data_IF_728418260163
#
_entry.id   IF_728418260163
#
_cell.length_a   1.000
_cell.length_b   1.000
_cell.length_c   1.000
_cell.angle_alpha   90.00
_cell.angle_beta   90.00
_cell.angle_gamma   90.00
#
_symmetry.space_group_name_H-M   'P 1'
#
loop_
_entity.id
_entity.type
_entity.pdbx_description
1 polymer ?
#
# COMPACT_ATOMS: atom_id res chain seq x y z
N UNK A 1 37.49 -20.65 5.42
CA UNK A 1 36.82 -19.54 5.05
C UNK A 1 35.10 -19.86 4.46
N UNK A 2 34.90 -19.08 5.34
CA UNK A 2 33.24 -18.09 5.05
C UNK A 2 32.80 -18.18 3.62
N UNK A 3 31.69 -19.13 3.31
CA UNK A 3 31.32 -19.02 2.15
C UNK A 3 30.31 -17.61 1.66
N UNK A 4 31.19 -16.65 0.58
CA UNK A 4 30.46 -15.28 0.56
C UNK A 4 28.70 -15.30 0.09
N UNK A 5 27.67 -15.23 1.55
CA UNK A 5 26.52 -15.55 1.48
C UNK A 5 25.96 -15.16 0.05
N UNK A 6 26.81 -13.81 -0.73
CA UNK A 6 25.85 -13.32 -1.98
C UNK A 6 26.01 -14.11 -2.75
N UNK A 7 27.07 -15.03 -3.04
CA UNK A 7 27.48 -15.65 -3.97
C UNK A 7 26.84 -17.20 -3.90
N UNK A 8 26.62 -17.75 -2.68
CA UNK A 8 25.66 -18.89 -2.34
C UNK A 8 23.91 -18.41 -3.05
N UNK A 9 23.59 -17.53 -2.18
CA UNK A 9 22.35 -16.98 -2.40
C UNK A 9 21.93 -16.78 -4.19
N UNK A 10 22.96 -16.21 -4.48
CA UNK A 10 22.73 -16.61 -6.30
C UNK A 10 22.93 -17.44 -6.81
N UNK A 11 23.67 -18.58 -6.67
CA UNK A 11 23.88 -19.83 -7.09
C UNK A 11 22.85 -20.80 -6.65
N UNK A 12 21.95 -20.76 -5.40
CA UNK A 12 20.51 -21.06 -5.04
C UNK A 12 19.37 -20.58 -6.25
N UNK A 13 19.73 -19.33 -6.32
CA UNK A 13 18.56 -18.35 -7.04
C UNK A 13 18.81 -18.72 -8.89
N UNK A 14 19.61 -18.72 -9.39
CA UNK A 14 20.06 -19.65 -10.57
C UNK A 14 19.55 -21.00 -11.06
N UNK A 15 20.05 -21.60 -9.87
CA UNK A 15 19.83 -23.41 -10.14
C UNK A 15 18.30 -23.13 -9.91
N UNK A 16 17.43 -22.64 -9.13
CA UNK A 16 16.44 -23.17 -8.22
C UNK A 16 15.17 -23.58 -9.45
N UNK A 17 14.25 -24.15 -9.44
CA UNK A 17 13.21 -25.05 -10.11
C UNK A 17 12.59 -23.98 -10.29
N UNK A 18 11.87 -23.77 -11.56
CA UNK A 18 10.95 -23.03 -11.46
C UNK A 18 10.65 -21.18 -11.43
N UNK A 19 11.86 -20.92 -11.49
CA UNK A 19 12.43 -19.77 -11.86
C UNK A 19 12.33 -19.24 -13.02
N UNK A 20 11.40 -18.48 -13.44
CA UNK A 20 11.63 -17.83 -15.08
C UNK A 20 12.03 -17.75 -15.62
N UNK A 21 12.23 -17.91 -17.20
CA UNK A 21 13.13 -18.08 -18.01
C UNK A 21 14.20 -17.01 -17.87
N UNK A 22 13.43 -15.37 -18.14
CA UNK A 22 14.03 -14.35 -18.61
C UNK A 22 15.04 -13.96 -17.41
N UNK A 23 14.24 -14.09 -16.13
CA UNK A 23 14.96 -13.83 -14.90
C UNK A 23 15.83 -14.87 -14.58
N UNK A 24 16.30 -16.14 -15.03
CA UNK A 24 17.18 -17.26 -15.33
C UNK A 24 18.65 -16.32 -16.32
N UNK A 25 17.96 -16.04 -17.30
CA UNK A 25 18.58 -15.49 -18.46
C UNK A 25 19.49 -14.34 -18.03
N UNK A 26 18.93 -13.63 -17.35
CA UNK A 26 19.28 -12.41 -16.10
C UNK A 26 20.35 -12.47 -15.43
N UNK A 27 20.36 -13.69 -14.45
CA UNK A 27 21.50 -14.39 -13.65
C UNK A 27 21.92 -14.23 -14.21
N UNK A 28 22.21 -15.55 -15.50
CA UNK A 28 23.54 -16.00 -15.83
C UNK A 28 24.11 -14.83 -16.62
N UNK A 29 23.70 -13.54 -16.85
CA UNK A 29 24.48 -12.26 -17.56
C UNK A 29 24.77 -11.90 -15.96
N UNK A 30 24.59 -11.93 -14.80
CA UNK A 30 25.00 -11.24 -13.96
C UNK A 30 26.50 -11.29 -13.70
N UNK A 31 26.51 -12.93 -13.99
CA UNK A 31 28.09 -13.41 -13.80
C UNK A 31 29.30 -12.48 -14.06
N UNK A 32 29.20 -11.81 -14.37
CA UNK A 32 30.02 -11.10 -14.61
C UNK A 32 30.40 -9.72 -13.99
N UNK A 33 29.51 -9.23 -13.62
CA UNK A 33 28.73 -8.02 -12.34
C UNK A 33 28.81 -8.19 -11.00
N UNK A 34 30.55 -8.94 -10.27
CA UNK A 34 29.79 -9.14 -8.94
C UNK A 34 29.34 -8.34 -7.91
N UNK A 35 30.01 -6.93 -7.87
CA UNK A 35 29.41 -5.88 -7.40
C UNK A 35 27.78 -5.84 -7.25
N UNK A 36 27.20 -6.46 -8.18
CA UNK A 36 25.97 -6.49 -8.31
C UNK A 36 24.97 -7.96 -7.83
N UNK A 37 25.75 -8.75 -7.73
CA UNK A 37 25.74 -9.84 -7.15
C UNK A 37 25.75 -9.70 -5.98
N UNK A 38 26.38 -9.19 -5.18
CA UNK A 38 27.14 -8.63 -3.88
C UNK A 38 25.39 -7.88 -3.37
N UNK A 39 24.97 -6.52 -4.36
CA UNK A 39 23.96 -5.87 -3.87
C UNK A 39 22.48 -6.51 -3.64
N UNK A 40 22.74 -8.00 -4.81
CA UNK A 40 21.15 -7.98 -4.90
C UNK A 40 21.07 -9.30 -4.19
N UNK A 41 22.17 -10.10 -3.44
CA UNK A 41 22.31 -11.37 -2.73
C UNK A 41 23.11 -11.02 -1.32
N UNK A 42 23.91 -9.82 -1.19
CA UNK A 42 24.42 -10.00 0.09
C UNK A 42 23.43 -10.17 1.73
N UNK A 43 21.91 -10.13 1.77
CA UNK A 43 21.29 -10.02 2.54
C UNK A 43 19.62 -10.90 1.93
N UNK A 44 19.28 -10.90 2.63
CA UNK A 44 17.44 -11.48 2.63
C UNK A 44 17.03 -10.64 2.87
N UNK A 45 15.96 -9.99 2.32
CA UNK A 45 15.11 -8.63 2.72
C UNK A 45 14.50 -8.74 4.51
N UNK A 46 14.93 -7.39 4.92
CA UNK A 46 14.54 -7.88 6.30
C UNK A 46 12.76 -7.29 6.61
N UNK A 47 11.78 -8.39 7.10
CA UNK A 47 10.61 -7.96 7.35
C UNK A 47 10.37 -7.47 9.10
N UNK A 48 10.43 -5.85 8.55
CA UNK A 48 10.31 -5.20 9.61
C UNK A 48 9.39 -4.97 10.33
N UNK A 49 9.05 -4.06 11.70
CA UNK A 49 8.07 -3.57 11.88
C UNK A 49 6.59 -2.86 11.53
N UNK A 50 7.34 -2.41 10.21
CA UNK A 50 6.20 -1.72 9.48
C UNK A 50 6.29 -3.03 7.70
N UNK A 51 6.67 -4.21 8.15
CA UNK A 51 6.65 -5.06 6.86
C UNK A 51 8.39 -4.86 5.89
N UNK A 52 8.35 -5.43 4.66
CA UNK A 52 9.18 -5.13 4.03
C UNK A 52 9.27 -3.67 2.82
N UNK A 53 10.29 -3.27 2.54
CA UNK A 53 10.62 -2.50 1.57
C UNK A 53 12.24 -2.30 1.14
N UNK A 54 12.09 -2.41 -0.36
CA UNK A 54 13.07 -2.46 -0.72
C UNK A 54 13.12 -1.31 -2.77
N UNK A 55 13.97 -1.68 -3.12
CA UNK A 55 14.00 -1.33 -4.77
C UNK A 55 13.16 -2.28 -5.24
N UNK A 56 13.10 -2.42 -6.19
CA UNK A 56 12.14 -3.49 -7.31
C UNK A 56 13.81 -4.05 -8.28
N UNK A 57 13.94 -5.40 -7.99
CA UNK A 57 14.86 -6.43 -8.75
C UNK A 57 15.09 -7.96 -8.31
N UNK A 58 15.68 -8.40 -9.05
CA UNK A 58 15.88 -9.42 -8.86
C UNK A 58 16.98 -9.85 -7.42
N UNK A 59 16.79 -10.63 -6.66
CA UNK A 59 17.72 -11.25 -5.64
C UNK A 59 17.21 -11.28 -4.76
N UNK A 60 17.56 -12.11 -3.23
CA UNK A 60 17.30 -11.98 -2.15
C UNK A 60 16.79 -10.22 -1.50
N UNK A 61 17.84 -9.89 -1.87
CA UNK A 61 17.61 -8.30 -0.90
C UNK A 61 16.67 -7.16 -1.91
N UNK A 62 15.90 -7.50 -2.80
CA UNK A 62 15.25 -7.03 -3.69
C UNK A 62 14.00 -7.18 -3.40
N UNK A 63 12.60 -6.42 -3.57
CA UNK A 63 11.36 -6.41 -4.22
C UNK A 63 11.12 -6.84 -5.12
N UNK A 64 10.56 -8.45 -5.17
CA UNK A 64 10.11 -9.10 -6.50
C UNK A 64 9.08 -10.23 -6.14
N UNK A 65 8.40 -11.18 -7.24
CA UNK A 65 7.46 -11.82 -6.81
C UNK A 65 7.74 -13.15 -5.84
N UNK A 66 8.82 -13.35 -5.71
CA UNK A 66 9.98 -14.33 -5.24
C UNK A 66 9.81 -14.02 -3.65
N UNK A 67 10.35 -12.98 -3.52
CA UNK A 67 10.32 -12.64 -1.35
C UNK A 67 9.22 -12.00 -1.19
N UNK A 68 8.29 -11.45 -2.12
CA UNK A 68 6.85 -11.38 -1.68
C UNK A 68 6.07 -12.70 -1.33
N UNK A 69 6.24 -13.42 -2.53
CA UNK A 69 5.30 -14.93 -1.99
C UNK A 69 6.18 -15.50 -0.57
N UNK A 70 7.55 -15.37 -0.40
CA UNK A 70 7.87 -15.98 0.77
C UNK A 70 7.05 -15.35 1.98
N UNK A 71 7.00 -14.24 2.00
CA UNK A 71 6.61 -13.16 3.16
C UNK A 71 4.90 -13.78 3.39
N UNK A 72 4.25 -13.63 2.18
CA UNK A 72 2.85 -14.13 1.78
C UNK A 72 2.25 -14.96 2.45
N UNK A 73 3.34 -16.31 1.97
CA UNK A 73 3.15 -17.67 2.15
C UNK A 73 3.58 -18.19 4.18
N UNK A 74 4.81 -17.75 4.38
CA UNK A 74 5.41 -17.27 5.97
C UNK A 74 3.86 -16.82 6.97
N UNK A 75 3.41 -15.56 6.48
CA UNK A 75 1.74 -15.36 6.90
C UNK A 75 1.49 -16.19 7.26
N UNK A 76 0.29 -16.85 5.97
CA UNK A 76 -0.65 -17.41 5.81
C UNK A 76 -0.26 -18.91 6.87
N UNK A 77 1.13 -19.96 7.15
CA UNK A 77 1.29 -20.53 7.92
C UNK A 77 0.74 -19.75 9.10
N UNK A 78 1.43 -18.55 10.01
CA UNK A 78 1.54 -18.12 11.19
C UNK A 78 0.00 -18.04 11.33
N UNK A 79 -0.76 -17.17 10.40
CA UNK A 79 -2.36 -17.31 10.51
C UNK A 79 -2.73 -18.67 10.46
N UNK A 80 -2.86 -19.65 10.11
CA UNK A 80 -3.41 -20.99 10.45
C UNK A 80 -3.19 -21.69 11.43
N UNK A 81 -1.93 -21.43 11.84
CA UNK A 81 -1.67 -21.81 13.22
C UNK A 81 -2.22 -21.57 13.94
N UNK A 82 -2.33 -20.25 13.89
CA UNK A 82 -3.18 -19.55 15.40
C UNK A 82 -4.56 -19.69 15.28
N UNK A 83 -5.27 -19.80 14.14
CA UNK A 83 -6.33 -20.46 13.87
C UNK A 83 -7.01 -21.68 13.84
N UNK A 84 -6.25 -22.69 14.57
CA UNK A 84 -6.25 -24.53 14.25
C UNK A 84 -7.66 -24.65 13.99
N UNK A 85 -8.13 -25.38 12.77
CA UNK A 85 -8.99 -26.46 12.08
C UNK A 85 -9.96 -25.01 11.61
N UNK A 86 -10.24 -23.80 11.93
CA UNK A 86 -10.85 -23.06 11.17
C UNK A 86 -10.57 -22.49 9.77
N UNK A 87 -11.46 -22.16 8.83
CA UNK A 87 -11.05 -21.52 7.55
C UNK A 87 -10.60 -20.21 7.80
N UNK A 88 -9.19 -19.83 7.08
CA UNK A 88 -8.48 -18.53 7.26
C UNK A 88 -8.59 -17.67 5.94
N UNK A 89 -8.80 -16.37 6.11
CA UNK A 89 -8.98 -15.72 4.79
C UNK A 89 -8.90 -14.30 5.27
N UNK A 90 -7.74 -13.63 4.39
CA UNK A 90 -7.29 -12.56 4.16
C UNK A 90 -7.47 -11.74 3.49
N UNK A 91 -7.43 -9.90 3.59
CA UNK A 91 -7.47 -9.51 2.15
C UNK A 91 -6.61 -8.72 1.50
N UNK A 92 -6.44 -8.81 0.61
CA UNK A 92 -5.11 -8.52 -0.29
C UNK A 92 -5.11 -7.18 -1.30
N UNK A 93 -4.98 -5.76 -1.10
CA UNK A 93 -4.69 -4.72 -1.80
C UNK A 93 -3.46 -4.08 -2.64
N UNK A 94 -3.55 -3.48 -3.33
CA UNK A 94 -1.95 -2.90 -3.79
C UNK A 94 -2.46 -1.30 -4.20
N UNK A 95 -1.07 -0.26 -4.15
CA UNK A 95 -1.13 0.89 -4.69
C UNK A 95 -1.36 1.04 -6.34
N UNK A 96 -0.44 2.22 -6.68
CA UNK A 96 -0.40 2.58 -7.93
C UNK A 96 0.81 2.44 -8.37
N UNK A 97 1.74 2.20 -7.40
CA UNK A 97 2.76 1.92 -8.09
C UNK A 97 3.29 0.84 -9.22
N UNK A 98 4.55 0.83 -9.94
CA UNK A 98 4.73 -0.23 -10.99
C UNK A 98 5.05 -1.77 -10.00
N UNK A 99 4.35 -2.83 -10.79
CA UNK A 99 4.41 -3.87 -10.69
C UNK A 99 3.43 -4.52 -9.41
N UNK A 100 3.01 -3.55 -8.59
CA UNK A 100 1.75 -3.25 -7.37
C UNK A 100 1.23 -4.55 -7.19
N UNK A 101 0.32 -4.80 -8.84
CA UNK A 101 -0.58 -5.53 -9.03
C UNK A 101 -0.08 -7.12 -9.02
N UNK A 102 0.75 -7.08 -9.91
CA UNK A 102 1.87 -8.64 -9.98
C UNK A 102 2.42 -8.66 -8.70
N UNK A 103 3.27 -8.29 -7.57
CA UNK A 103 3.16 -8.70 -6.71
C UNK A 103 2.17 -8.80 -5.79
N UNK A 104 1.06 -8.53 -6.07
CA UNK A 104 0.23 -8.93 -5.31
C UNK A 104 -0.59 -10.13 -5.61
N UNK A 105 -0.61 -10.35 -6.92
CA UNK A 105 -1.08 -11.63 -7.89
C UNK A 105 -0.40 -12.90 -7.07
N UNK A 106 1.41 -12.30 -6.96
CA UNK A 106 1.75 -13.49 -6.37
C UNK A 106 1.64 -13.47 -4.66
N UNK A 107 1.41 -12.78 -3.94
CA UNK A 107 1.03 -12.60 -2.64
C UNK A 107 -0.20 -13.70 -2.46
N UNK A 108 -1.15 -13.46 -3.35
CA UNK A 108 -2.25 -14.19 -3.10
C UNK A 108 -1.77 -15.62 -3.64
N UNK A 109 -1.41 -15.71 -4.74
CA UNK A 109 -1.31 -16.96 -5.43
C UNK A 109 -0.19 -18.06 -3.74
N UNK A 110 0.91 -17.53 -3.48
CA UNK A 110 1.57 -18.01 -2.42
C UNK A 110 0.40 -17.84 -0.89
N UNK A 111 -0.01 -17.16 -0.49
CA UNK A 111 -1.46 -17.10 0.47
C UNK A 111 -2.27 -18.41 0.48
N UNK A 112 -2.77 -18.76 -1.21
CA UNK A 112 -3.12 -19.48 -1.28
C UNK A 112 -2.72 -21.10 -1.04
N UNK A 113 -1.33 -20.97 -1.39
CA UNK A 113 -0.68 -22.30 -1.29
C UNK A 113 -0.42 -22.57 0.27
N UNK A 114 -0.56 -21.50 1.24
CA UNK A 114 -0.42 -21.90 2.69
C UNK A 114 -1.67 -22.77 3.20
N UNK A 115 -2.69 -22.39 1.97
CA UNK A 115 -4.18 -23.04 2.74
C UNK A 115 -4.95 -21.78 3.32
N UNK A 116 -4.74 -20.42 2.53
CA UNK A 116 -5.66 -19.36 3.23
C UNK A 116 -6.68 -19.20 1.97
N UNK A 117 -7.72 -18.41 2.42
CA UNK A 117 -8.66 -17.86 1.36
C UNK A 117 -8.15 -16.45 1.03
N UNK A 118 -8.52 -15.73 -0.15
CA UNK A 118 -8.13 -14.71 -0.33
C UNK A 118 -9.25 -13.67 -1.09
N UNK A 119 -9.34 -12.55 -0.54
CA UNK A 119 -10.25 -11.54 -0.69
C UNK A 119 -9.58 -10.58 -1.58
N UNK A 120 -9.40 -10.35 -2.99
CA UNK A 120 -8.19 -9.50 -3.88
C UNK A 120 -9.02 -8.41 -4.05
N UNK A 121 -8.03 -7.54 -4.02
CA UNK A 121 -9.03 -6.11 -4.61
C UNK A 121 -9.31 -5.81 -6.21
N UNK A 122 -10.06 -5.85 -6.96
CA UNK A 122 -10.37 -5.68 -8.18
C UNK A 122 -9.61 -4.54 -8.61
N UNK A 123 -8.94 -3.32 -7.96
CA UNK A 123 -8.69 -2.31 -8.26
C UNK A 123 -7.67 -1.69 -7.19
N UNK A 124 -6.69 -0.80 -7.32
CA UNK A 124 -6.16 -0.01 -6.79
C UNK A 124 -6.83 0.04 -5.52
N UNK A 125 -6.76 0.36 -4.34
CA UNK A 125 -7.25 1.50 -3.42
C UNK A 125 -5.95 1.75 -2.13
N UNK A 126 -6.49 2.79 -1.65
CA UNK A 126 -5.84 3.41 -0.38
C UNK A 126 -5.54 2.44 1.05
N UNK A 127 -4.54 2.63 1.62
CA UNK A 127 -4.25 1.44 3.09
C UNK A 127 -6.03 1.90 3.73
N UNK A 128 -6.49 2.85 3.96
CA UNK A 128 -7.16 2.90 4.71
C UNK A 128 -8.89 2.04 4.90
N UNK A 129 -8.77 1.69 3.35
CA UNK A 129 -9.47 1.00 2.41
C UNK A 129 -9.60 -0.51 3.20
N UNK A 130 -8.29 -0.88 2.55
CA UNK A 130 -7.62 -2.12 2.76
C UNK A 130 -7.95 -2.32 4.68
N UNK A 131 -7.58 -1.86 5.22
CA UNK A 131 -7.90 -1.93 6.88
C UNK A 131 -9.70 -1.89 7.56
N UNK A 132 -10.69 -0.83 6.35
CA UNK A 132 -11.90 -1.27 6.53
C UNK A 132 -12.22 -2.37 6.29
N UNK A 133 -11.60 -2.64 5.11
CA UNK A 133 -12.35 -4.19 4.57
C UNK A 133 -11.71 -5.49 5.44
N UNK A 134 -10.93 -5.49 5.87
CA UNK A 134 -10.37 -6.82 6.59
C UNK A 134 -11.33 -6.58 7.64
N UNK A 135 -12.02 -5.42 8.25
CA UNK A 135 -13.24 -5.43 9.18
C UNK A 135 -14.38 -5.83 8.74
N UNK A 136 -14.82 -4.97 7.68
CA UNK A 136 -16.14 -5.35 6.79
C UNK A 136 -16.21 -7.18 6.56
N UNK A 137 -14.62 -7.33 6.04
CA UNK A 137 -15.17 -9.11 5.95
C UNK A 137 -14.93 -9.96 6.99
N UNK A 138 -14.67 -9.50 8.28
CA UNK A 138 -14.30 -10.07 9.30
C UNK A 138 -13.06 -11.18 9.14
N UNK A 139 -11.97 -10.49 8.21
CA UNK A 139 -10.73 -11.19 8.02
C UNK A 139 -10.06 -11.31 8.83
N UNK A 140 -9.14 -12.67 8.98
CA UNK A 140 -8.10 -12.45 10.06
C UNK A 140 -6.88 -12.22 9.59
N UNK A 141 -6.68 -11.27 8.65
CA UNK A 141 -5.55 -10.56 8.17
C UNK A 141 -5.69 -9.20 6.80
N UNK A 142 -4.81 -9.01 6.51
CA UNK A 142 -4.43 -8.40 5.33
C UNK A 142 -2.78 -8.26 4.63
N UNK A 143 -2.95 -7.87 3.55
CA UNK A 143 -1.46 -7.33 2.60
C UNK A 143 -2.02 -6.34 1.85
N UNK A 144 -1.23 -5.16 2.34
CA UNK A 144 -1.05 -3.94 1.42
C UNK A 144 0.43 -4.03 0.55
N UNK A 145 0.62 -4.17 -0.89
CA UNK A 145 1.36 -3.62 -1.69
C UNK A 145 1.74 -2.28 -2.15
N UNK A 146 2.85 -1.88 -1.03
CA UNK A 146 2.87 -0.38 -1.20
C UNK A 146 3.94 0.01 -0.90
N UNK A 147 5.10 0.83 -1.03
CA UNK A 147 5.92 1.45 -0.65
C UNK A 147 5.64 3.17 0.59
N UNK A 148 4.28 3.36 0.26
CA UNK A 148 4.21 4.68 0.62
C UNK A 148 4.71 5.89 0.09
N UNK A 149 5.26 6.57 0.23
CA UNK A 149 5.79 7.61 -0.18
C UNK A 149 7.04 7.79 -0.84
N UNK A 150 8.35 6.59 -0.38
CA UNK A 150 9.50 6.14 -1.51
C UNK A 150 9.36 6.64 -2.90
N UNK A 151 10.99 6.75 -3.22
CA UNK A 151 10.96 7.05 -4.57
C UNK A 151 9.91 5.52 -5.57
N UNK A 152 10.12 6.09 -7.06
CA UNK A 152 9.09 5.25 -7.75
C UNK A 152 9.83 3.43 -7.99
N UNK A 153 11.41 3.69 -7.46
CA UNK A 153 12.18 2.33 -7.74
C UNK A 153 11.85 1.74 -6.38
N UNK A 154 11.03 1.78 -5.45
CA UNK A 154 11.03 1.03 -4.38
C UNK A 154 9.19 0.82 -4.39
N UNK A 155 9.34 -1.10 -4.04
CA UNK A 155 7.68 -1.33 -3.69
C UNK A 155 7.83 -1.95 -2.38
N UNK A 156 6.83 -2.16 -1.67
CA UNK A 156 7.05 -2.66 -0.36
C UNK A 156 5.66 -3.64 0.51
N UNK A 157 6.02 -4.30 1.21
CA UNK A 157 4.69 -5.44 1.47
C UNK A 157 4.28 -5.22 2.91
N UNK A 158 2.77 -4.85 3.70
CA UNK A 158 2.66 -4.21 4.83
C UNK A 158 1.44 -5.67 4.98
N UNK A 159 1.63 -5.87 6.61
CA UNK A 159 0.83 -7.10 7.03
C UNK A 159 -0.04 -5.98 7.87
N UNK A 160 -1.45 -6.90 7.78
CA UNK A 160 -2.37 -6.47 8.94
C UNK A 160 -3.03 -7.60 10.02
N UNK A 161 -3.13 -7.12 10.91
CA UNK A 161 -3.93 -7.95 11.43
C UNK A 161 -5.82 -7.83 11.06
N UNK A 162 -6.50 -8.84 12.04
CA UNK A 162 -7.75 -8.81 11.74
C UNK A 162 -8.33 -7.96 12.45
N UNK A 163 -8.11 -6.85 13.12
CA UNK A 163 -8.80 -5.37 13.59
C UNK A 163 -8.55 -4.35 12.49
N UNK A 164 -7.60 -4.91 11.63
CA UNK A 164 -7.15 -3.67 10.37
C UNK A 164 -6.28 -2.71 10.97
N UNK A 165 -5.50 -3.07 11.76
CA UNK A 165 -4.71 -2.10 12.15
C UNK A 165 -3.16 -3.38 11.91
N UNK A 166 -1.83 -2.40 11.74
CA UNK A 166 -0.34 -3.38 11.41
C UNK A 166 -0.23 -4.10 11.81
N UNK A 167 0.33 -5.22 11.61
CA UNK A 167 1.42 -6.46 12.91
C UNK A 167 2.10 -5.74 13.64
N UNK A 168 2.31 -6.48 14.68
CA UNK A 168 3.34 -5.77 15.36
C UNK A 168 4.45 -6.27 15.24
N UNK A 169 5.77 -6.24 16.14
CA UNK A 169 6.80 -6.96 15.84
C UNK A 169 7.11 -8.42 16.69
N UNK A 170 5.85 -8.87 17.42
CA UNK A 170 5.75 -10.25 17.82
C UNK A 170 5.37 -11.16 16.46
N UNK A 171 4.44 -10.45 15.85
CA UNK A 171 3.34 -11.21 14.71
C UNK A 171 4.55 -11.31 13.62
N UNK A 172 5.16 -9.98 13.53
CA UNK A 172 6.38 -9.90 12.01
C UNK A 172 7.43 -10.92 12.33
N UNK A 173 8.02 -10.66 13.83
CA UNK A 173 8.73 -11.82 14.03
C UNK A 173 8.37 -13.72 14.10
N UNK A 174 7.13 -13.90 14.01
CA UNK A 174 6.30 -15.01 14.28
C UNK A 174 6.60 -15.15 12.26
N UNK A 175 6.18 -14.05 11.69
CA UNK A 175 6.31 -14.48 10.25
C UNK A 175 7.75 -14.63 9.47
N UNK A 176 8.87 -13.94 10.16
CA UNK A 176 10.35 -14.21 9.67
C UNK A 176 10.82 -15.22 10.37
N UNK A 177 10.24 -16.11 11.14
CA UNK A 177 10.72 -17.15 11.67
C UNK A 177 10.36 -18.38 10.54
N UNK A 178 9.34 -18.30 9.73
CA UNK A 178 9.03 -19.44 8.92
C UNK A 178 9.15 -19.04 7.87
N UNK A 179 10.23 -18.13 7.55
CA UNK A 179 10.75 -18.03 6.17
C UNK A 179 12.60 -18.64 6.27
N UNK A 180 12.52 -19.87 5.35
CA UNK A 180 13.58 -20.84 4.85
C UNK A 180 14.97 -20.21 5.03
N UNK A 181 14.58 -19.93 3.91
CA UNK A 181 15.59 -19.73 2.67
C UNK A 181 15.57 -18.89 1.72
N UNK A 182 16.48 -18.18 1.16
CA UNK A 182 16.08 -17.49 -0.54
C UNK A 182 15.39 -17.75 -1.74
N UNK A 183 15.28 -19.37 -1.51
CA UNK A 183 14.79 -19.60 -2.58
C UNK A 183 13.14 -20.59 -2.20
N UNK A 184 12.58 -20.08 -1.52
CA UNK A 184 11.53 -20.35 -0.28
C UNK A 184 10.16 -20.13 -1.54
N UNK A 185 10.04 -18.79 -2.14
CA UNK A 185 9.08 -18.03 -2.74
C UNK A 185 9.11 -18.60 -4.45
N UNK A 186 10.93 -19.09 -4.77
CA UNK A 186 10.72 -19.76 -5.92
C UNK A 186 10.01 -20.74 -6.31
N UNK A 187 10.16 -21.74 -5.09
CA UNK A 187 9.59 -22.90 -4.96
C UNK A 187 8.50 -23.19 -4.85
N UNK A 188 7.23 -22.20 -4.05
CA UNK A 188 6.71 -22.14 -3.35
C UNK A 188 5.48 -22.02 -5.23
N UNK A 189 5.67 -20.81 -5.70
CA UNK A 189 5.24 -20.55 -7.10
C UNK A 189 5.38 -20.75 -8.13
N UNK A 190 6.79 -22.02 -8.34
CA UNK A 190 6.13 -23.16 -9.27
C UNK A 190 5.85 -24.23 -8.90
N UNK A 191 5.24 -24.48 -8.15
CA UNK A 191 4.34 -25.42 -7.48
C UNK A 191 2.82 -25.37 -7.32
N UNK A 192 2.64 -23.94 -6.90
CA UNK A 192 1.15 -24.00 -6.99
C UNK A 192 0.10 -23.39 -7.72
N UNK A 193 -1.14 -23.52 -8.14
CA UNK A 193 -1.86 -23.13 -8.92
C UNK A 193 -1.88 -22.01 -9.60
N UNK A 194 -2.33 -21.70 -10.73
CA UNK A 194 -2.24 -20.50 -11.38
C UNK A 194 -2.77 -19.16 -10.73
N UNK A 195 -2.66 -17.87 -10.40
CA UNK A 195 -3.73 -17.20 -10.03
C UNK A 195 -5.44 -17.09 -10.82
N UNK A 196 -5.50 -17.45 -11.85
CA UNK A 196 -6.47 -17.59 -12.75
C UNK A 196 -7.17 -18.98 -12.53
N UNK A 197 -6.57 -19.82 -11.99
CA UNK A 197 -7.40 -21.08 -11.44
C UNK A 197 -7.94 -20.94 -10.62
N UNK A 198 -7.10 -20.51 -9.23
CA UNK A 198 -7.13 -20.18 -7.84
C UNK A 198 -8.35 -19.40 -7.72
N UNK A 199 -8.66 -17.89 -8.93
CA UNK A 199 -9.95 -17.55 -9.13
C UNK A 199 -11.00 -18.25 -9.25
N UNK A 200 -10.69 -19.32 -10.33
CA UNK A 200 -11.96 -20.16 -10.96
C UNK A 200 -12.69 -21.02 -9.96
N UNK A 201 -11.44 -21.77 -8.84
CA UNK A 201 -12.10 -22.59 -7.95
C UNK A 201 -12.75 -22.10 -6.52
N UNK A 202 -12.47 -20.73 -6.47
CA UNK A 202 -13.00 -19.67 -5.42
C UNK A 202 -12.29 -19.67 -4.47
N UNK A 203 -11.13 -19.77 -4.32
CA UNK A 203 -9.91 -19.60 -3.52
C UNK A 203 -9.39 -18.09 -3.68
N UNK A 204 -9.48 -17.90 -4.68
CA UNK A 204 -9.54 -16.17 -4.63
C UNK A 204 -10.71 -15.69 -5.29
N UNK A 205 -11.52 -14.49 -4.20
CA UNK A 205 -12.68 -13.86 -4.50
C UNK A 205 -12.56 -12.40 -4.74
N UNK A 206 -12.38 -11.70 -5.77
CA UNK A 206 -12.79 -10.81 -5.89
C UNK A 206 -13.72 -9.78 -4.67
N UNK A 207 -13.37 -8.64 -4.06
CA UNK A 207 -14.20 -7.65 -3.76
C UNK A 207 -14.12 -5.96 -4.73
N UNK A 208 -14.95 -5.02 -4.31
CA UNK A 208 -15.17 -4.09 -5.54
C UNK A 208 -16.06 -3.05 -4.62
N UNK A 209 -17.47 -3.11 -5.89
CA UNK A 209 -17.55 -2.02 -5.52
C UNK A 209 -18.43 -1.46 -4.45
N UNK A 210 -19.12 -2.84 -3.69
CA UNK A 210 -19.39 -2.92 -2.04
C UNK A 210 -18.96 -2.40 -1.09
N UNK A 211 -17.39 -2.79 -1.02
CA UNK A 211 -16.56 -2.11 -0.04
C UNK A 211 -16.34 -0.60 -0.34
N UNK A 212 -16.35 -0.08 -1.92
CA UNK A 212 -16.58 1.28 -1.93
C UNK A 212 -17.36 1.84 -1.26
N UNK A 213 -19.10 1.58 -1.38
CA UNK A 213 -19.90 1.89 -1.08
C UNK A 213 -19.77 1.97 0.37
N UNK A 214 -19.58 1.05 1.21
CA UNK A 214 -20.17 0.69 2.10
C UNK A 214 -19.02 1.52 2.96
N UNK A 215 -17.79 1.62 2.69
CA UNK A 215 -16.60 2.26 3.01
C UNK A 215 -17.49 4.14 3.03
N UNK A 216 -17.79 4.50 2.23
CA UNK A 216 -18.00 6.09 1.90
C UNK A 216 -19.35 5.90 2.65
N UNK A 217 -20.54 5.06 2.92
CA UNK A 217 -21.59 5.30 4.33
C UNK A 217 -20.63 5.07 5.81
N UNK A 218 -19.71 4.77 5.64
CA UNK A 218 -19.24 4.95 6.78
C UNK A 218 -18.40 6.67 7.30
N UNK A 219 -17.87 6.80 6.22
CA UNK A 219 -17.32 8.17 6.15
C UNK A 219 -18.42 9.18 6.46
N UNK A 220 -19.56 8.86 5.81
CA UNK A 220 -20.68 9.85 5.44
C UNK A 220 -21.37 9.75 6.84
N UNK A 221 -21.58 8.60 7.88
CA UNK A 221 -22.13 8.83 8.97
C UNK A 221 -21.27 9.54 9.63
N UNK A 222 -20.06 9.36 10.26
CA UNK A 222 -18.96 9.77 10.52
C UNK A 222 -19.13 11.33 10.04
N UNK A 223 -19.44 12.12 9.46
CA UNK A 223 -19.32 13.67 9.53
C UNK A 223 -21.24 14.13 9.63
N UNK A 224 -22.40 13.09 9.46
CA UNK A 224 -23.81 13.17 9.61
C UNK A 224 -24.03 14.44 11.08
N UNK A 225 -23.16 14.54 11.92
CA UNK A 225 -22.75 15.34 12.73
C UNK A 225 -22.70 16.35 13.20
N UNK A 226 -21.83 16.73 11.83
CA UNK A 226 -20.80 17.98 11.63
C UNK A 226 -21.54 19.32 11.51
N UNK A 227 -21.03 20.31 12.64
CA UNK A 227 -22.20 21.46 12.45
C UNK A 227 -21.51 22.38 11.22
N UNK A 228 -20.68 21.88 11.02
CA UNK A 228 -20.23 22.75 9.21
C UNK A 228 -21.64 22.65 8.07
N UNK A 229 -21.50 23.82 8.13
CA UNK A 229 -23.29 24.10 7.31
C UNK A 229 -22.67 23.83 5.53
N UNK A 230 -23.77 23.31 5.12
CA UNK A 230 -23.85 23.12 3.77
C UNK A 230 -23.42 24.16 3.18
N UNK A 231 -23.61 25.63 3.37
CA UNK A 231 -22.76 26.87 2.36
C UNK A 231 -21.36 27.00 2.91
N UNK A 232 -20.93 26.44 3.66
CA UNK A 232 -19.60 27.05 4.02
C UNK A 232 -18.80 25.95 3.85
N UNK A 233 -19.47 24.60 3.07
CA UNK A 233 -18.46 23.15 2.25
C UNK A 233 -18.94 23.80 0.80
N UNK A 234 -20.11 24.40 0.14
CA UNK A 234 -20.41 24.82 -1.07
C UNK A 234 -19.25 25.84 -1.85
N UNK A 235 -18.98 26.98 -0.41
CA UNK A 235 -18.13 28.36 -0.67
C UNK A 235 -16.88 27.52 -0.91
N UNK A 236 -16.37 26.48 0.05
CA UNK A 236 -14.58 26.31 0.03
C UNK A 236 -13.92 25.75 -1.11
N UNK A 237 -13.17 26.58 -1.81
CA UNK A 237 -12.07 26.05 -2.69
C UNK A 237 -11.17 24.99 -2.42
N UNK A 238 -11.18 23.91 -3.09
CA UNK A 238 -10.17 22.84 -2.72
C UNK A 238 -9.31 22.65 -3.96
N UNK A 239 -8.03 22.78 -3.81
CA UNK A 239 -7.28 21.88 -4.85
C UNK A 239 -6.78 20.63 -4.15
N UNK A 240 -7.28 19.45 -4.71
CA UNK A 240 -6.43 17.94 -4.58
C UNK A 240 -5.42 17.31 -5.16
N UNK A 241 -4.53 16.88 -4.79
CA UNK A 241 -3.96 15.89 -5.54
C UNK A 241 -3.70 14.61 -4.75
N UNK A 242 -3.72 13.57 -5.47
CA UNK A 242 -3.71 12.27 -4.91
C UNK A 242 -2.08 11.76 -5.44
N UNK A 243 -1.32 12.80 -5.81
CA UNK A 243 0.58 12.54 -5.92
C UNK A 243 0.27 11.30 -6.95
N UNK A 244 -0.61 11.21 -7.99
CA UNK A 244 -0.81 9.90 -9.17
C UNK A 244 -1.01 8.86 -8.24
N UNK A 245 -1.72 8.81 -7.30
CA UNK A 245 -1.83 7.47 -6.17
C UNK A 245 -2.88 6.84 -5.77
N UNK A 246 -3.67 5.97 -5.43
CA UNK A 246 -4.88 5.96 -5.29
C UNK A 246 -5.89 6.15 -4.51
N UNK A 247 -5.11 7.06 -3.90
CA UNK A 247 -7.09 8.25 -3.03
C UNK A 247 -7.49 9.32 -4.10
N UNK A 248 -7.16 9.28 -5.42
CA UNK A 248 -7.98 9.83 -6.45
C UNK A 248 -9.21 9.75 -6.17
N UNK A 249 -10.25 8.32 -6.23
CA UNK A 249 -11.29 8.39 -6.55
C UNK A 249 -12.00 8.21 -5.43
N UNK A 250 -11.33 8.09 -4.17
CA UNK A 250 -12.26 8.02 -2.82
C UNK A 250 -11.92 8.97 -2.03
N UNK A 251 -11.20 9.90 -2.15
CA UNK A 251 -11.32 11.42 -1.34
C UNK A 251 -11.81 11.93 -2.32
N UNK A 252 -11.77 11.81 -3.60
CA UNK A 252 -12.75 13.43 -4.51
C UNK A 252 -14.44 12.81 -4.23
N UNK A 253 -14.73 11.18 -4.29
CA UNK A 253 -16.36 11.07 -3.89
C UNK A 253 -16.71 11.52 -2.86
N UNK A 254 -15.48 11.20 -1.57
CA UNK A 254 -15.98 11.42 -0.40
C UNK A 254 -16.76 12.75 0.01
N UNK A 255 -15.60 13.95 -0.69
CA UNK A 255 -15.40 15.05 -0.64
C UNK A 255 -16.66 15.41 -1.75
N UNK A 256 -16.99 15.34 -2.43
CA UNK A 256 -18.37 15.36 -3.13
C UNK A 256 -19.69 15.13 -2.95
N UNK A 257 -19.51 14.03 -2.13
CA UNK A 257 -20.89 13.57 -1.17
C UNK A 257 -21.28 14.38 0.32
N UNK A 258 -19.90 14.87 0.75
CA UNK A 258 -20.18 15.84 1.91
C UNK A 258 -20.58 17.51 1.31
N UNK A 259 -20.68 17.42 0.41
CA UNK A 259 -21.02 18.58 -0.53
C UNK A 259 -19.86 19.80 -0.60
N UNK A 260 -18.53 19.40 -0.99
CA UNK A 260 -17.79 20.10 -1.09
C UNK A 260 -17.79 20.18 -2.98
N UNK A 261 -18.35 21.33 -3.56
CA UNK A 261 -18.19 21.27 -5.09
C UNK A 261 -17.30 21.94 -5.88
N UNK A 262 -16.41 22.71 -5.37
CA UNK A 262 -15.26 23.10 -5.48
C UNK A 262 -13.81 22.61 -5.38
N UNK A 263 -14.07 21.08 -6.01
CA UNK A 263 -12.69 20.48 -6.11
C UNK A 263 -12.05 20.63 -7.28
N UNK A 264 -10.63 20.87 -7.08
CA UNK A 264 -9.84 20.85 -8.40
C UNK A 264 -8.92 20.00 -8.50
N UNK A 265 -8.95 19.51 -9.70
CA UNK A 265 -7.49 18.47 -9.80
C UNK A 265 -6.39 18.69 -10.02
N UNK A 266 -5.57 18.62 -9.76
CA UNK A 266 -3.67 18.75 -10.49
C UNK A 266 -4.13 17.64 -11.50
N UNK A 267 -3.78 18.18 -12.54
CA UNK A 267 -4.01 17.20 -13.96
C UNK A 267 -2.96 16.10 -13.99
N UNK A 268 -1.85 16.76 -13.95
CA UNK A 268 -0.78 16.11 -14.50
C UNK A 268 -0.07 14.91 -13.32
N UNK A 269 -0.75 14.59 -11.84
CA UNK A 269 -0.98 13.99 -10.72
C UNK A 269 -2.08 13.17 -10.29
N UNK A 270 -3.18 13.16 -10.82
CA UNK A 270 -4.61 13.01 -10.68
C UNK A 270 -4.67 11.24 -11.24
N UNK A 271 -4.51 10.95 -12.63
CA UNK A 271 -4.10 9.76 -12.59
C UNK A 271 -3.02 8.71 -12.02
N UNK A 272 -3.14 7.74 -11.58
CA UNK A 272 -2.50 6.86 -11.08
C UNK A 272 -1.65 6.84 -12.03
N UNK A 273 -0.36 6.92 -11.70
CA UNK A 273 0.92 6.30 -12.43
C UNK A 273 1.98 6.11 -11.43
N UNK A 274 2.72 5.19 -11.62
CA UNK A 274 3.84 4.56 -10.59
C UNK A 274 5.24 4.88 -11.22
N UNK A 275 5.26 5.91 -12.25
CA UNK A 275 6.27 6.91 -12.43
C UNK A 275 6.37 7.92 -11.55
N UNK A 276 5.47 8.34 -11.03
CA UNK A 276 5.54 9.74 -10.73
C UNK A 276 5.97 10.75 -11.11
N UNK A 277 5.75 11.36 -12.32
CA UNK A 277 6.78 12.29 -13.41
C UNK A 277 6.64 13.44 -13.12
N UNK A 278 5.79 13.94 -12.32
CA UNK A 278 6.08 15.72 -11.62
C UNK A 278 6.76 15.43 -10.47
N UNK A 279 7.34 14.12 -10.04
CA UNK A 279 8.03 14.28 -8.60
C UNK A 279 9.22 13.45 -8.23
N UNK A 280 10.13 13.39 -7.90
CA UNK A 280 11.23 12.85 -7.51
C UNK A 280 10.58 12.06 -6.44
N UNK A 281 10.40 12.10 -5.31
CA UNK A 281 9.62 11.45 -4.07
C UNK A 281 8.04 12.19 -3.76
N UNK A 282 6.77 10.89 -4.06
CA UNK A 282 5.81 11.58 -3.78
C UNK A 282 5.26 11.40 -2.00
N UNK A 283 5.93 12.58 -1.40
CA UNK A 283 6.07 12.77 0.20
C UNK A 283 5.12 14.03 0.37
N UNK A 284 3.97 13.82 0.99
CA UNK A 284 3.35 15.40 1.69
C UNK A 284 4.03 16.20 2.27
N UNK A 285 5.20 15.53 3.04
CA UNK A 285 5.98 16.41 3.67
C UNK A 285 7.23 17.67 3.21
N UNK A 286 7.01 16.96 2.02
CA UNK A 286 8.01 17.75 0.96
C UNK A 286 7.67 19.01 0.69
N UNK A 287 8.00 20.18 0.34
CA UNK A 287 7.65 21.60 -0.36
C UNK A 287 7.59 21.54 -1.51
N UNK A 288 8.73 20.78 -2.62
CA UNK A 288 8.81 20.61 -3.60
C UNK A 288 7.07 19.76 -4.26
N UNK A 289 6.59 18.89 -3.61
CA UNK A 289 5.20 18.57 -3.79
C UNK A 289 4.06 18.83 -3.81
N UNK A 290 4.43 20.46 -3.12
CA UNK A 290 3.17 21.07 -3.73
C UNK A 290 3.57 22.29 -4.89
N UNK A 291 4.30 22.22 -5.52
CA UNK A 291 4.82 23.30 -6.76
C UNK A 291 3.49 23.50 -7.42
N UNK A 292 3.07 21.98 -8.09
CA UNK A 292 2.14 22.11 -9.24
C UNK A 292 0.92 22.84 -8.28
N UNK A 293 0.26 22.09 -7.17
CA UNK A 293 -1.07 21.87 -6.21
C UNK A 293 -1.15 23.90 -6.22
N UNK A 294 0.37 24.47 -5.74
CA UNK A 294 0.53 26.03 -5.70
C UNK A 294 -0.33 26.65 -7.15
N UNK A 295 0.52 26.28 -8.11
CA UNK A 295 0.11 27.13 -9.28
C UNK A 295 -1.30 26.80 -9.59
N UNK A 296 -2.00 25.51 -9.24
CA UNK A 296 -3.41 25.39 -9.53
C UNK A 296 -4.44 26.19 -8.96
N UNK A 297 -4.14 26.27 -7.11
CA UNK A 297 -4.63 26.96 -6.19
C UNK A 297 -4.69 28.68 -6.32
N UNK A 298 -3.52 29.21 -7.05
CA UNK A 298 -3.07 30.67 -7.23
C UNK A 298 -4.44 30.18 -8.63
N UNK A 299 -4.60 29.92 -9.95
CA UNK A 299 -5.40 30.00 -10.96
C UNK A 299 -6.72 30.14 -10.76
N UNK A 300 -7.23 28.70 -9.60
CA UNK A 300 -8.44 28.60 -8.94
C UNK A 300 -8.70 29.46 -7.73
N UNK A 301 -8.08 30.30 -7.35
CA UNK A 301 -7.94 31.17 -6.07
C UNK A 301 -8.67 30.28 -4.95
N UNK A 302 -8.13 29.08 -4.95
CA UNK A 302 -8.30 28.05 -3.60
C UNK A 302 -8.10 28.44 -2.29
N UNK A 303 -8.93 27.89 -1.51
CA UNK A 303 -8.66 28.47 -0.01
C UNK A 303 -7.56 27.49 0.57
N UNK A 304 -7.50 26.18 0.23
CA UNK A 304 -6.83 24.85 0.45
C UNK A 304 -5.95 24.15 -0.57
N UNK A 305 -5.29 23.57 0.11
CA UNK A 305 -4.51 22.84 -1.08
C UNK A 305 -4.82 21.58 -0.20
N UNK A 306 -4.65 20.14 -0.66
CA UNK A 306 -5.08 18.96 0.00
C UNK A 306 -3.91 17.92 -0.81
N UNK A 307 -3.07 17.34 -0.20
CA UNK A 307 -2.42 16.42 -0.93
C UNK A 307 -2.09 15.22 0.05
N UNK A 308 -2.32 14.13 -0.91
CA UNK A 308 -2.18 12.36 -0.31
C UNK A 308 -0.82 11.51 -0.73
N UNK A 309 -0.01 11.29 -0.21
CA UNK A 309 0.73 9.69 -0.70
C UNK A 309 0.02 9.01 -1.47
N UNK A 310 1.29 7.82 -2.17
CA UNK A 310 0.35 7.41 -2.96
C UNK A 310 -0.76 5.91 -2.22
N UNK A 311 -0.08 5.73 -1.15
CA UNK A 311 -1.43 4.46 -0.34
C UNK A 311 -2.48 5.44 0.40
N UNK A 312 -2.20 6.51 0.54
CA UNK A 312 -3.40 7.71 1.22
C UNK A 312 -3.58 7.24 2.44
N UNK A 313 -2.38 7.06 2.95
CA UNK A 313 -2.27 6.60 4.56
C UNK A 313 -1.37 8.49 5.27
N UNK A 314 -1.21 9.25 4.25
CA UNK A 314 -0.45 10.18 4.88
C UNK A 314 -1.58 11.73 4.13
N UNK A 315 -1.57 12.77 4.81
CA UNK A 315 -2.46 14.02 4.19
C UNK A 315 -1.16 14.94 4.78
N UNK A 316 -1.57 15.81 3.57
CA UNK A 316 -0.72 17.02 3.88
C UNK A 316 -1.75 18.30 3.53
N UNK A 317 -1.64 19.31 3.89
CA UNK A 317 -2.80 20.45 3.76
C UNK A 317 -1.59 21.66 4.05
N UNK A 318 -2.00 22.46 2.66
CA UNK A 318 -1.50 23.78 2.80
C UNK A 318 -2.98 24.90 2.79
N UNK A 319 -2.33 25.87 3.37
CA UNK A 319 -3.88 26.89 3.32
C UNK A 319 -3.48 28.25 3.08
N UNK A 320 -4.31 29.28 2.39
CA UNK A 320 -3.69 30.50 1.86
C UNK A 320 -4.10 31.43 2.83
N UNK A 321 -2.80 31.86 3.52
CA UNK A 321 -2.53 32.98 3.97
C UNK A 321 -1.67 34.08 3.81
N UNK A 322 -2.02 36.00 3.90
CA UNK A 322 -1.21 36.84 3.99
C UNK A 322 -0.82 36.55 2.56
N UNK A 323 -1.67 36.36 1.39
CA UNK A 323 -1.11 36.52 -0.24
C UNK A 323 0.19 34.98 -0.31
N UNK A 324 0.01 34.15 0.46
CA UNK A 324 0.64 33.23 0.31
C UNK A 324 0.12 31.50 0.67
N UNK A 325 0.29 30.31 -0.43
CA UNK A 325 0.28 28.73 0.39
C UNK A 325 1.04 28.58 1.78
N UNK A 326 0.73 28.43 2.64
CA UNK A 326 1.47 28.36 4.11
C UNK A 326 1.22 26.89 4.13
N UNK A 327 2.29 25.84 3.86
CA UNK A 327 2.14 24.22 4.36
C UNK A 327 2.01 24.05 5.78
N UNK A 328 1.15 23.68 6.47
CA UNK A 328 1.14 22.73 7.63
C UNK A 328 1.74 21.97 7.97
N UNK A 329 2.55 21.77 8.81
CA UNK A 329 3.11 20.41 9.50
C UNK A 329 1.66 18.89 9.76
N UNK A 330 2.45 17.62 9.36
CA UNK A 330 1.62 16.91 10.44
C UNK A 330 0.90 16.84 11.67
N UNK A 331 1.82 17.34 12.78
CA UNK A 331 1.84 17.80 14.28
C UNK A 331 0.89 18.42 14.34
N UNK A 332 0.50 20.06 13.39
CA UNK A 332 -0.17 21.30 13.57
C UNK A 332 -1.30 20.51 12.97
N UNK A 333 -1.32 19.83 11.74
CA UNK A 333 -2.44 18.76 11.12
C UNK A 333 -3.53 18.17 12.19
N UNK A 334 -2.50 17.50 13.76
CA UNK A 334 -2.91 16.41 14.05
C UNK A 334 -3.49 17.27 15.31
N UNK A 335 -3.20 18.62 15.83
CA UNK A 335 -3.67 18.93 16.55
C UNK A 335 -5.06 19.61 16.35
N UNK A 336 -5.35 20.05 15.61
CA UNK A 336 -6.25 20.66 14.43
C UNK A 336 -7.19 19.76 14.65
N UNK A 337 -6.86 18.92 13.99
CA UNK A 337 -8.26 17.43 13.59
C UNK A 337 -8.82 17.30 14.92
N UNK A 338 -7.85 16.60 16.07
CA UNK A 338 -7.49 16.46 17.67
C UNK A 338 -8.77 17.42 18.05
N UNK A 339 -8.58 18.81 18.30
CA UNK A 339 -9.29 19.67 19.14
C UNK A 339 -10.73 19.97 18.21
N UNK A 340 -10.86 19.85 16.71
CA UNK A 340 -12.37 19.82 15.93
C UNK A 340 -12.70 18.45 16.28
N UNK A 341 -12.19 17.32 16.89
CA UNK A 341 -12.86 16.08 16.79
C UNK A 341 -14.33 16.22 18.37
N UNK A 342 -12.91 16.60 19.38
CA UNK A 342 -13.02 16.66 20.73
C UNK A 342 -14.22 17.53 20.84
N UNK A 343 -14.25 19.10 20.31
CA UNK A 343 -15.39 19.56 20.14
C UNK A 343 -16.49 19.34 19.40
N UNK A 344 -16.57 18.48 18.50
CA UNK A 344 -18.24 18.14 18.48
C UNK A 344 -18.34 16.85 19.00
N UNK A 345 -17.53 15.65 19.77
CA UNK A 345 -18.05 14.56 20.44
C UNK A 345 -18.38 15.29 21.68
N UNK A 346 -18.29 16.72 21.99
CA UNK A 346 -18.50 16.97 23.72
C UNK A 346 -19.86 17.84 22.82
N UNK A 347 -20.22 18.30 21.77
CA UNK A 347 -21.29 18.48 21.12
C UNK A 347 -22.42 17.52 21.38
N UNK A 348 -21.99 16.46 21.09
CA UNK A 348 -23.02 15.32 20.95
C UNK A 348 -23.53 14.51 22.56
N UNK A 349 -22.14 14.58 23.40
CA UNK A 349 -23.08 14.31 24.78
C UNK A 349 -21.75 12.86 24.88
N UNK A 350 -20.71 12.57 24.37
CA UNK A 350 -19.96 11.73 24.52
C UNK A 350 -18.39 12.40 24.98
#
# INVERSE_FOLDING_TARGET
MEENKAIKNYTEWINAKGIDSDMRQYLMNMISRPEEIESCFSEELDFGTAGMRATMGVGSARMNIYTVATAAYAMGEMLKEKHEGKEVKIVISYDSRNNSRELAEAAAVASCASGVKVLFSDRLRPVPMLSYAIRNFAADGGIMITASHNPKEYNGFKSYRSDGAQMIDEETEAIKSRIRDAVQGIEILSTAESFEDLVNDGDITYFGREIDDSYDAMIMDSFNSSSVSRRSRDSLRIVYSPLNGSGREPVRRSLRELGYEKVFAVNEQDNPDGDFPSLRVPNPEYDDTYDLAKKYAEMSMADIIIVTDPDSDRLGVAVYDEGEYKKLTGNQIGAILLEYLLSEAKKLGN
#
